data_IF_412369934066
#
_entry.id   IF_412369934066
#
_cell.length_a   1.000
_cell.length_b   1.000
_cell.length_c   1.000
_cell.angle_alpha   90.00
_cell.angle_beta   90.00
_cell.angle_gamma   90.00
#
_symmetry.space_group_name_H-M   'P 1'
#
loop_
_entity.id
_entity.type
_entity.pdbx_description
1 polymer ?
#
# COMPACT_ATOMS: atom_id res chain seq x y z
N UNK A 1 9.85 -4.20 27.54
CA UNK A 1 10.16 -3.42 26.74
C UNK A 1 8.61 -3.79 25.62
N UNK A 2 8.38 -2.81 26.14
CA UNK A 2 6.94 -2.81 25.27
C UNK A 2 7.44 -2.15 23.79
N UNK A 3 7.33 -2.80 22.76
CA UNK A 3 7.57 -2.66 21.10
C UNK A 3 6.32 -2.17 20.60
N UNK A 4 5.71 -0.84 21.82
CA UNK A 4 4.89 0.19 21.02
C UNK A 4 5.16 1.16 19.86
N UNK A 5 5.95 0.30 19.14
CA UNK A 5 6.64 1.23 17.54
C UNK A 5 4.90 1.88 17.47
N UNK A 6 4.88 2.48 17.51
CA UNK A 6 4.04 3.50 16.74
C UNK A 6 4.48 3.80 15.39
N UNK A 7 4.16 3.09 14.30
CA UNK A 7 4.49 3.09 12.94
C UNK A 7 4.61 4.79 12.74
N UNK A 8 6.11 5.47 12.38
CA UNK A 8 5.83 7.00 12.39
C UNK A 8 5.87 7.11 11.10
N UNK A 9 5.14 8.21 10.68
CA UNK A 9 4.73 8.76 9.31
C UNK A 9 5.84 7.84 8.20
N UNK A 10 7.06 7.94 8.85
CA UNK A 10 8.55 8.09 8.03
C UNK A 10 8.85 6.80 8.00
N UNK A 11 7.99 5.65 8.90
CA UNK A 11 8.08 4.33 8.51
C UNK A 11 6.97 3.66 7.95
N UNK A 12 6.19 4.50 7.79
CA UNK A 12 4.48 4.08 6.41
C UNK A 12 5.16 4.20 5.37
N UNK A 13 5.84 5.87 5.10
CA UNK A 13 6.78 6.03 3.29
C UNK A 13 7.68 4.99 2.69
N UNK A 14 8.82 4.45 3.81
CA UNK A 14 9.19 4.18 3.50
C UNK A 14 8.48 1.93 3.24
N UNK A 15 7.54 1.44 3.99
CA UNK A 15 6.79 0.17 3.64
C UNK A 15 6.65 0.73 2.45
N UNK A 16 5.67 1.74 2.16
CA UNK A 16 4.93 2.07 0.53
C UNK A 16 6.12 1.55 -0.79
N UNK A 17 7.22 2.36 -0.47
CA UNK A 17 8.28 2.09 -1.09
C UNK A 17 8.27 0.72 -1.23
N UNK A 18 8.90 -0.08 -0.18
CA UNK A 18 9.20 -1.51 -0.51
C UNK A 18 8.26 -1.99 -0.95
N UNK A 19 6.73 -2.18 -0.97
CA UNK A 19 5.59 -2.70 -1.28
C UNK A 19 5.83 -2.25 -3.02
N UNK A 20 6.34 -0.66 -3.40
CA UNK A 20 6.14 -0.46 -4.76
C UNK A 20 6.92 -1.27 -5.87
N UNK A 21 8.60 -1.38 -4.75
CA UNK A 21 9.59 -2.53 -5.40
C UNK A 21 9.05 -3.47 -6.13
N UNK A 22 8.04 -4.50 -4.69
CA UNK A 22 7.66 -5.31 -4.78
C UNK A 22 6.22 -5.68 -6.04
N UNK A 23 5.47 -4.75 -5.96
CA UNK A 23 4.68 -4.65 -6.84
C UNK A 23 5.11 -4.52 -8.00
N UNK A 24 5.90 -3.97 -8.20
CA UNK A 24 6.96 -3.76 -9.88
C UNK A 24 7.47 -5.32 -10.53
N UNK A 25 8.15 -5.86 -9.31
CA UNK A 25 8.63 -7.55 -9.70
C UNK A 25 7.33 -8.09 -9.55
N UNK A 26 5.86 -7.93 -10.38
CA UNK A 26 5.24 -8.59 -10.32
C UNK A 26 4.03 -9.40 -8.80
N UNK A 27 4.45 -8.67 -7.59
CA UNK A 27 4.35 -9.67 -6.46
C UNK A 27 2.78 -8.76 -6.36
N UNK A 28 2.00 -9.38 -6.31
CA UNK A 28 0.22 -9.24 -6.29
C UNK A 28 -0.11 -8.84 -4.77
N UNK A 29 0.13 -9.64 -3.93
CA UNK A 29 -0.04 -9.09 -2.80
C UNK A 29 0.41 -8.15 -2.28
N UNK A 30 1.85 -7.68 -2.43
CA UNK A 30 2.38 -5.85 -2.18
C UNK A 30 1.53 -5.00 -3.34
N UNK A 31 0.85 -5.31 -4.48
CA UNK A 31 0.36 -4.26 -4.94
C UNK A 31 -0.75 -4.40 -4.51
N UNK A 32 -1.75 -5.22 -3.82
CA UNK A 32 -2.93 -5.23 -3.14
C UNK A 32 -2.88 -4.50 -1.93
N UNK A 33 -1.82 -4.69 -1.11
CA UNK A 33 -1.51 -3.91 0.19
C UNK A 33 -1.22 -2.68 -0.02
N UNK A 34 -0.71 -1.82 -1.40
CA UNK A 34 -0.56 -0.70 -1.88
C UNK A 34 -2.27 -0.27 -1.82
N UNK A 35 -2.68 -0.85 -2.37
CA UNK A 35 -4.01 -0.65 -2.86
C UNK A 35 -5.08 -0.24 -1.49
N UNK A 36 -4.86 -1.12 -0.76
CA UNK A 36 -5.53 -1.23 0.53
C UNK A 36 -5.25 0.35 1.32
N UNK A 37 -3.65 0.37 1.15
CA UNK A 37 -3.30 1.27 2.21
C UNK A 37 -3.78 2.75 1.51
N UNK A 38 -3.85 3.11 0.44
CA UNK A 38 -4.48 4.44 -0.41
C UNK A 38 -6.16 4.36 -0.12
N UNK A 39 -6.67 3.09 -0.27
CA UNK A 39 -8.01 2.90 0.00
C UNK A 39 -8.53 3.36 1.98
N UNK A 40 -7.78 2.63 2.63
CA UNK A 40 -8.36 3.25 3.36
C UNK A 40 -7.96 4.34 4.18
N UNK A 41 -6.99 5.19 3.66
CA UNK A 41 -7.06 6.41 4.06
C UNK A 41 -6.29 6.59 5.79
N UNK A 42 -5.76 5.40 6.36
CA UNK A 42 -5.50 5.56 7.84
C UNK A 42 -3.86 6.42 8.10
N UNK A 43 -3.05 5.57 6.78
CA UNK A 43 -1.79 5.70 7.58
C UNK A 43 -1.15 6.51 6.25
N UNK A 44 -1.72 7.14 5.18
CA UNK A 44 -2.06 8.29 4.16
C UNK A 44 -3.26 8.87 4.13
N UNK A 45 -3.11 10.21 2.72
CA UNK A 45 -4.11 10.42 2.76
C UNK A 45 -4.91 9.85 1.33
N UNK A 46 -6.02 9.34 1.85
CA UNK A 46 -7.03 8.64 1.09
C UNK A 46 -6.78 9.13 -0.59
N UNK A 47 -6.76 7.77 -1.35
CA UNK A 47 -6.26 8.40 -2.53
C UNK A 47 -6.85 7.22 -3.33
N UNK A 48 -8.13 7.02 -3.97
CA UNK A 48 -9.13 5.61 -4.84
C UNK A 48 -8.70 5.71 -5.94
N UNK A 49 -7.86 6.69 -6.52
CA UNK A 49 -7.20 6.71 -7.87
C UNK A 49 -6.20 5.52 -7.61
N UNK A 50 -5.13 5.80 -7.27
CA UNK A 50 -4.01 5.06 -6.70
C UNK A 50 -4.27 3.84 -6.54
N UNK A 51 -5.07 3.73 -5.97
CA UNK A 51 -6.27 2.22 -5.39
C UNK A 51 -6.07 1.74 -6.40
N UNK A 52 -7.55 2.00 -6.95
CA UNK A 52 -7.57 1.25 -8.22
C UNK A 52 -6.71 0.92 -9.41
N UNK A 53 -5.37 2.33 -9.20
CA UNK A 53 -4.23 1.81 -9.87
C UNK A 53 -3.75 0.29 -9.81
N UNK A 54 -3.21 0.19 -8.69
CA UNK A 54 -2.83 -0.73 -7.89
C UNK A 54 -3.48 -2.51 -7.65
N UNK A 55 -4.84 -1.78 -7.12
CA UNK A 55 -5.47 -3.32 -8.17
C UNK A 55 -5.86 -3.80 -9.40
N UNK A 56 -5.88 -2.62 -10.28
CA UNK A 56 -5.48 -3.19 -11.50
C UNK A 56 -4.63 -3.80 -12.19
N UNK A 57 -2.86 -2.99 -11.43
CA UNK A 57 -1.69 -3.86 -11.17
C UNK A 57 -1.71 -5.13 -10.51
N UNK A 58 -2.42 -5.39 -9.67
CA UNK A 58 -2.55 -6.75 -9.13
C UNK A 58 -3.69 -7.72 -9.82
N UNK A 59 -4.23 -7.24 -10.94
CA UNK A 59 -5.21 -7.96 -11.65
C UNK A 59 -6.23 -8.03 -10.95
N UNK A 60 -6.65 -7.64 -10.05
CA UNK A 60 -7.55 -7.97 -9.11
C UNK A 60 -8.41 -6.58 -10.02
N UNK A 61 -9.47 -6.91 -10.72
CA UNK A 61 -10.85 -6.01 -11.41
C UNK A 61 -12.19 -6.27 -10.29
N UNK A 62 -12.10 -5.04 -9.31
CA UNK A 62 -13.16 -5.09 -9.10
C UNK A 62 -14.45 -4.42 -10.02
N UNK A 63 -14.95 -5.00 -10.88
CA UNK A 63 -16.35 -5.05 -11.60
C UNK A 63 -17.22 -4.88 -10.75
#
# INVERSE_FOLDING_TARGET
MYFEGECTEKDIDKSIEWFTKSAEQGLLGSATTLAMIYEEGKLVPQDLEKAQHWYKKAGIDKS
#
